data_IF_019784594467
#
_entry.id   IF_019784594467
#
_cell.length_a   1.000
_cell.length_b   1.000
_cell.length_c   1.000
_cell.angle_alpha   90.00
_cell.angle_beta   90.00
_cell.angle_gamma   90.00
#
_symmetry.space_group_name_H-M   'P 1'
#
loop_
_entity.id
_entity.type
_entity.pdbx_description
1 polymer ?
#
# COMPACT_ATOMS: atom_id res chain seq x y z
N UNK A 1 4.61 33.83 8.37
CA UNK A 1 3.89 32.50 8.01
C UNK A 1 2.85 32.76 7.91
N UNK A 2 2.69 32.50 6.31
CA UNK A 2 1.12 32.64 5.80
C UNK A 2 0.19 31.69 6.63
N UNK A 3 -0.98 32.18 7.35
CA UNK A 3 -1.86 31.25 8.08
C UNK A 3 -2.90 30.71 7.24
N UNK A 4 -2.78 29.49 6.60
CA UNK A 4 -3.37 28.36 6.03
C UNK A 4 -4.40 28.59 6.20
N UNK A 5 -5.31 28.41 5.39
CA UNK A 5 -6.80 28.53 5.43
C UNK A 5 -7.37 27.13 5.86
N UNK A 6 -8.60 26.86 6.85
CA UNK A 6 -8.69 26.17 7.53
C UNK A 6 -9.18 24.82 6.39
N UNK A 7 -9.74 25.25 4.92
CA UNK A 7 -9.81 24.15 3.75
C UNK A 7 -8.62 23.50 3.57
N UNK A 8 -7.70 24.30 2.95
CA UNK A 8 -6.44 23.49 2.65
C UNK A 8 -6.14 23.19 4.10
N UNK A 9 -5.90 23.11 5.08
CA UNK A 9 -5.20 22.33 5.99
C UNK A 9 -6.02 21.10 6.41
N UNK A 10 -7.46 20.84 5.76
CA UNK A 10 -8.14 19.69 5.83
C UNK A 10 -8.00 18.80 4.60
N UNK A 11 -7.27 19.15 3.72
CA UNK A 11 -6.74 19.25 2.17
C UNK A 11 -5.69 18.18 2.50
N UNK A 12 -4.78 18.98 2.97
CA UNK A 12 -3.53 18.23 3.02
C UNK A 12 -3.42 17.46 4.35
N UNK A 13 -4.21 17.64 5.23
CA UNK A 13 -4.77 16.30 6.41
C UNK A 13 -5.53 15.16 5.46
N UNK A 14 -6.03 15.32 4.91
CA UNK A 14 -6.67 14.07 3.79
C UNK A 14 -5.52 13.22 2.95
N UNK A 15 -4.90 14.16 2.04
CA UNK A 15 -4.17 13.83 1.69
C UNK A 15 -2.90 12.54 2.35
N UNK A 16 -2.30 13.15 3.04
CA UNK A 16 -1.46 13.03 3.82
C UNK A 16 -2.03 11.45 4.47
N UNK A 17 -2.99 11.54 4.99
CA UNK A 17 -3.68 10.17 5.62
C UNK A 17 -3.74 9.18 4.41
N UNK A 18 -4.25 9.57 3.14
CA UNK A 18 -4.16 8.70 2.10
C UNK A 18 -3.24 7.85 1.73
N UNK A 19 -1.86 9.10 1.58
CA UNK A 19 -0.79 8.64 1.36
C UNK A 19 0.10 7.84 2.55
N UNK A 20 -0.05 7.99 3.42
CA UNK A 20 -0.05 7.31 4.79
C UNK A 20 -0.46 5.95 4.80
N UNK A 21 -1.97 5.89 4.65
CA UNK A 21 -2.37 4.68 4.47
C UNK A 21 -1.82 3.43 3.29
N UNK A 22 -1.09 4.08 1.87
CA UNK A 22 -0.85 3.28 1.09
C UNK A 22 0.30 3.25 1.72
N UNK A 23 1.34 3.86 2.71
CA UNK A 23 2.44 3.19 2.96
C UNK A 23 2.43 2.10 3.84
N UNK A 24 1.06 2.23 4.62
CA UNK A 24 0.97 0.98 5.60
C UNK A 24 0.74 -0.34 4.66
N UNK A 25 -0.21 0.07 3.87
CA UNK A 25 -0.31 -0.96 2.74
C UNK A 25 0.63 -1.89 2.82
N UNK A 26 1.74 -1.12 1.44
CA UNK A 26 3.03 -1.20 1.46
C UNK A 26 3.76 -1.85 1.78
N UNK A 27 3.88 -1.45 3.65
CA UNK A 27 4.95 -1.12 4.72
C UNK A 27 4.72 -2.96 4.86
N UNK A 28 2.89 -3.74 5.54
CA UNK A 28 2.49 -4.23 5.60
C UNK A 28 2.56 -5.90 4.74
N UNK A 29 2.49 -5.87 3.57
CA UNK A 29 3.05 -6.77 2.87
C UNK A 29 4.32 -6.88 2.95
N UNK A 30 5.38 -6.09 3.13
CA UNK A 30 6.93 -6.14 3.34
C UNK A 30 7.22 -6.89 4.50
N UNK A 31 6.41 -6.13 5.26
CA UNK A 31 6.96 -6.32 6.99
C UNK A 31 6.52 -8.38 6.67
N UNK A 32 5.36 -8.44 6.57
CA UNK A 32 4.57 -9.99 6.68
C UNK A 32 5.59 -10.95 5.83
N UNK A 33 5.95 -10.11 4.27
CA UNK A 33 7.08 -10.97 3.77
C UNK A 33 8.39 -11.48 4.51
N UNK A 34 8.68 -10.60 5.59
CA UNK A 34 9.97 -10.33 6.19
C UNK A 34 9.53 -11.48 7.10
N UNK A 35 8.43 -11.48 7.33
CA UNK A 35 8.57 -11.93 8.88
C UNK A 35 8.53 -13.43 8.66
N UNK A 36 7.62 -14.11 7.16
CA UNK A 36 7.60 -15.40 6.91
C UNK A 36 8.99 -15.85 6.55
N UNK A 37 9.89 -15.19 5.48
CA UNK A 37 11.29 -15.35 5.07
C UNK A 37 12.20 -15.81 6.16
N UNK A 38 12.28 -14.82 7.73
CA UNK A 38 13.09 -15.59 8.86
C UNK A 38 12.47 -16.58 9.12
N UNK A 39 10.99 -16.77 9.65
CA UNK A 39 9.87 -18.22 10.04
C UNK A 39 10.83 -19.30 9.49
N UNK A 40 11.11 -19.04 7.93
CA UNK A 40 11.32 -20.48 6.94
C UNK A 40 12.70 -20.49 6.72
N UNK A 41 13.89 -19.33 6.77
CA UNK A 41 15.04 -19.79 6.75
C UNK A 41 15.71 -19.83 8.15
N UNK A 42 15.43 -19.44 8.86
CA UNK A 42 15.84 -19.38 10.15
C UNK A 42 15.41 -19.98 11.33
N UNK A 43 14.53 -21.28 11.28
CA UNK A 43 13.67 -21.95 12.25
C UNK A 43 13.73 -21.93 13.59
N UNK A 44 15.26 -21.95 13.83
CA UNK A 44 15.43 -22.32 15.29
C UNK A 44 15.52 -21.12 16.12
N UNK A 45 16.10 -20.05 15.45
CA UNK A 45 16.04 -18.58 16.22
C UNK A 45 15.20 -18.05 16.37
N UNK A 46 14.21 -18.31 15.36
CA UNK A 46 12.90 -17.55 15.10
C UNK A 46 11.98 -18.07 16.30
N UNK A 47 12.03 -19.39 17.08
CA UNK A 47 11.44 -20.15 17.54
C UNK A 47 11.99 -19.65 18.90
N UNK A 48 13.09 -19.23 19.32
CA UNK A 48 13.59 -18.29 20.53
C UNK A 48 13.12 -17.21 20.63
N UNK A 49 12.79 -16.40 19.86
CA UNK A 49 12.18 -15.12 19.62
C UNK A 49 11.06 -14.75 20.56
N UNK A 50 11.01 -13.99 21.88
CA UNK A 50 10.09 -14.07 22.28
C UNK A 50 8.76 -12.78 21.31
N UNK A 51 7.85 -12.59 21.82
CA UNK A 51 6.42 -12.02 21.13
C UNK A 51 6.65 -10.49 21.18
N UNK A 52 7.51 -10.15 21.71
CA UNK A 52 7.80 -8.46 21.81
C UNK A 52 8.61 -8.12 19.97
N UNK A 53 9.37 -9.12 20.27
CA UNK A 53 10.36 -9.03 18.79
C UNK A 53 9.67 -9.55 17.46
N UNK A 54 8.82 -10.25 17.93
CA UNK A 54 7.78 -11.09 16.65
C UNK A 54 7.27 -9.73 16.11
N UNK A 55 6.86 -9.26 17.00
CA UNK A 55 5.51 -7.74 16.96
C UNK A 55 6.25 -6.48 16.31
N UNK A 56 7.72 -6.78 16.68
CA UNK A 56 8.30 -5.84 16.26
C UNK A 56 8.97 -5.83 14.94
N UNK A 57 9.25 -7.23 13.85
CA UNK A 57 9.43 -7.42 13.03
C UNK A 57 8.35 -6.84 12.18
N UNK A 58 7.49 -7.05 12.54
CA UNK A 58 6.05 -6.73 11.46
C UNK A 58 6.03 -5.44 11.81
N UNK A 59 5.90 -4.28 13.11
CA UNK A 59 5.53 -3.34 13.37
C UNK A 59 6.69 -2.32 13.29
N UNK A 60 7.97 -2.55 13.39
CA UNK A 60 9.15 -1.31 12.49
C UNK A 60 8.84 -1.00 11.48
N UNK A 61 8.77 -1.87 10.45
CA UNK A 61 9.12 -1.64 9.19
C UNK A 61 7.67 -1.05 8.53
N UNK A 62 6.06 -1.47 8.78
CA UNK A 62 5.37 -1.10 8.64
C UNK A 62 5.15 0.10 9.21
N UNK A 63 5.10 1.02 9.98
CA UNK A 63 5.43 2.12 10.62
C UNK A 63 6.00 3.25 9.94
N UNK A 64 7.57 2.90 9.75
CA UNK A 64 8.55 3.81 9.46
C UNK A 64 8.25 3.39 7.79
N UNK A 65 7.94 2.49 6.92
CA UNK A 65 7.57 2.95 5.53
C UNK A 65 6.28 3.75 5.31
N UNK A 66 5.23 3.48 6.40
CA UNK A 66 3.76 4.22 6.40
C UNK A 66 4.76 5.91 7.00
N UNK A 67 5.40 6.28 7.77
CA UNK A 67 5.91 7.37 7.99
C UNK A 67 6.02 8.27 6.74
N UNK A 68 7.19 7.36 5.74
CA UNK A 68 7.97 7.79 4.56
C UNK A 68 6.88 8.30 3.63
N UNK A 69 5.94 7.50 3.48
CA UNK A 69 5.03 7.84 2.22
C UNK A 69 4.29 8.86 3.25
N UNK A 70 3.64 9.04 4.02
CA UNK A 70 3.36 10.46 4.63
C UNK A 70 4.06 11.70 4.44
N UNK A 71 5.12 11.69 4.95
CA UNK A 71 6.56 12.79 4.97
C UNK A 71 6.79 13.14 3.16
N UNK A 72 6.38 12.12 2.26
CA UNK A 72 6.89 12.45 0.42
C UNK A 72 5.39 12.88 0.26
N UNK A 73 4.25 12.42 0.64
CA UNK A 73 2.91 13.07 0.41
C UNK A 73 2.82 14.49 0.65
N UNK A 74 3.49 14.90 2.18
CA UNK A 74 3.23 16.41 2.34
C UNK A 74 4.25 17.45 1.39
N UNK A 75 5.50 16.61 0.98
CA UNK A 75 5.89 17.64 0.68
C UNK A 75 5.63 17.80 -0.96
N UNK A 76 5.33 16.95 -1.62
CA UNK A 76 4.69 16.54 -2.76
C UNK A 76 3.34 17.47 -3.04
N UNK A 77 2.47 17.49 -1.86
CA UNK A 77 1.04 18.59 -1.69
C UNK A 77 1.68 19.94 -1.37
N UNK A 78 2.70 20.04 -0.97
CA UNK A 78 2.69 21.57 -0.72
C UNK A 78 3.30 22.29 -1.93
N UNK A 79 4.27 21.27 -2.46
CA UNK A 79 4.95 21.27 -3.89
C UNK A 79 3.61 21.87 -4.99
N UNK A 80 3.13 20.97 -5.03
CA UNK A 80 1.67 20.82 -5.90
C UNK A 80 0.80 22.23 -5.55
N UNK A 81 0.92 22.72 -4.37
CA UNK A 81 -0.62 23.48 -3.85
C UNK A 81 0.46 24.85 -4.25
N UNK A 82 1.89 25.11 -4.09
CA UNK A 82 2.27 26.48 -4.04
C UNK A 82 3.03 26.52 -5.73
N UNK A 83 2.64 26.17 -6.35
CA UNK A 83 3.13 26.27 -7.88
C UNK A 83 2.60 27.35 -8.46
N UNK A 84 1.02 27.36 -8.27
CA UNK A 84 0.48 28.47 -9.15
C UNK A 84 -0.84 28.43 -8.63
N UNK A 85 -1.13 30.07 -8.52
CA UNK A 85 -2.77 30.30 -8.19
C UNK A 85 -3.54 29.62 -9.10
N UNK A 86 -3.60 29.23 -10.36
CA UNK A 86 -4.24 28.08 -11.38
C UNK A 86 -4.44 26.85 -10.37
N UNK A 87 -2.94 26.15 -9.94
CA UNK A 87 -2.79 24.70 -9.72
C UNK A 87 -3.48 25.14 -8.00
N UNK A 88 -3.18 25.69 -7.55
CA UNK A 88 -4.04 25.96 -6.02
C UNK A 88 -5.44 25.91 -6.40
N UNK A 89 -6.41 26.36 -7.15
CA UNK A 89 -7.36 26.61 -7.29
C UNK A 89 -7.99 25.27 -7.60
N UNK A 90 -7.60 24.51 -8.67
CA UNK A 90 -7.84 23.42 -9.04
C UNK A 90 -7.60 22.03 -8.07
N UNK A 91 -6.68 22.20 -6.87
CA UNK A 91 -6.51 21.02 -6.32
C UNK A 91 -7.94 21.18 -5.30
N UNK A 92 -7.95 22.60 -5.09
CA UNK A 92 -9.25 23.09 -4.06
C UNK A 92 -10.66 22.59 -4.49
N UNK A 93 -10.25 22.81 -5.99
CA UNK A 93 -11.91 22.46 -6.74
C UNK A 93 -11.70 20.80 -6.49
N UNK A 94 -10.89 20.05 -6.51
CA UNK A 94 -10.64 19.04 -6.90
C UNK A 94 -11.29 18.23 -5.85
N UNK A 95 -10.54 18.65 -4.18
CA UNK A 95 -11.11 18.12 -2.80
C UNK A 95 -12.58 18.63 -3.13
N UNK A 96 -12.78 19.48 -3.54
CA UNK A 96 -14.33 19.79 -3.08
C UNK A 96 -15.29 19.10 -4.05
N UNK A 97 -14.77 18.60 -4.88
CA UNK A 97 -16.00 17.87 -5.18
C UNK A 97 -15.28 16.49 -5.44
N UNK A 98 -14.36 15.91 -4.68
CA UNK A 98 -14.23 14.74 -4.03
C UNK A 98 -15.14 14.52 -2.78
N UNK A 99 -15.31 15.63 -1.89
CA UNK A 99 -16.21 15.49 -0.59
C UNK A 99 -17.78 15.39 -1.21
N UNK A 100 -18.28 16.21 -2.08
CA UNK A 100 -19.49 16.12 -2.44
C UNK A 100 -19.77 14.61 -3.59
N UNK A 101 -18.71 13.82 -3.55
CA UNK A 101 -19.42 12.25 -4.20
C UNK A 101 -19.64 11.54 -2.53
N UNK A 102 -20.54 10.67 -3.20
CA UNK A 102 -20.81 9.70 -2.85
C UNK A 102 -20.14 8.49 -2.10
N UNK A 103 -20.24 7.84 -1.11
CA UNK A 103 -19.67 6.50 -0.80
C UNK A 103 -19.53 5.57 -1.83
N UNK A 104 -20.16 5.36 -2.55
CA UNK A 104 -20.00 4.74 -4.08
C UNK A 104 -19.13 4.91 -4.53
N UNK A 105 -19.20 6.32 -5.34
CA UNK A 105 -18.91 7.02 -6.34
C UNK A 105 -17.58 7.33 -6.38
N UNK A 106 -17.36 7.38 -4.68
CA UNK A 106 -15.63 7.69 -4.69
C UNK A 106 -15.07 6.36 -4.63
N UNK A 107 -15.86 5.07 -4.27
CA UNK A 107 -15.18 3.92 -4.41
C UNK A 107 -14.78 3.80 -5.77
N UNK A 108 -15.67 3.72 -6.69
CA UNK A 108 -15.88 3.50 -8.09
C UNK A 108 -15.01 4.29 -8.76
N UNK A 109 -14.77 5.73 -8.30
CA UNK A 109 -13.07 6.66 -8.98
C UNK A 109 -12.60 6.33 -9.15
N UNK A 110 -11.88 5.66 -7.74
CA UNK A 110 -10.95 5.02 -7.06
C UNK A 110 -10.16 3.49 -8.02
N UNK A 111 -11.48 3.42 -8.11
CA UNK A 111 -10.95 1.41 -9.27
C UNK A 111 -10.84 1.95 -10.29
N UNK A 112 -11.47 2.67 -10.98
CA UNK A 112 -11.89 3.13 -12.46
C UNK A 112 -10.21 3.86 -12.89
N UNK A 113 -9.64 4.85 -11.55
CA UNK A 113 -8.27 5.66 -12.00
C UNK A 113 -6.81 4.05 -11.69
N UNK A 114 -7.43 3.27 -10.87
CA UNK A 114 -6.51 2.39 -10.44
C UNK A 114 -6.87 1.02 -11.72
N UNK A 115 -7.68 0.83 -12.61
CA UNK A 115 -8.22 0.12 -13.34
C UNK A 115 -7.00 -1.29 -13.43
N UNK A 116 -6.14 -0.61 -14.45
CA UNK A 116 -5.07 -1.17 -14.79
C UNK A 116 -4.28 -2.20 -14.11
N UNK A 117 -3.89 -1.51 -12.92
CA UNK A 117 -2.94 -1.60 -11.69
C UNK A 117 -3.63 -2.88 -11.19
N UNK A 118 -4.62 -2.62 -10.93
CA UNK A 118 -5.82 -3.22 -10.35
C UNK A 118 -5.97 -5.19 -11.06
N UNK A 119 -5.98 -4.91 -12.15
CA UNK A 119 -6.19 -5.82 -13.14
C UNK A 119 -5.12 -6.64 -13.27
N UNK A 120 -3.48 -6.29 -13.17
CA UNK A 120 -2.43 -6.67 -13.07
C UNK A 120 -2.02 -7.38 -11.76
N UNK A 121 -2.69 -6.69 -10.55
CA UNK A 121 -2.26 -7.16 -9.58
C UNK A 121 -3.04 -8.43 -9.16
N UNK A 122 -4.32 -8.56 -9.30
CA UNK A 122 -5.38 -9.32 -9.50
C UNK A 122 -4.93 -11.10 -10.23
N UNK A 123 -4.53 -10.50 -11.64
CA UNK A 123 -3.44 -11.45 -12.50
C UNK A 123 -2.58 -12.15 -11.61
N UNK A 124 -1.60 -11.26 -11.43
CA UNK A 124 -0.37 -11.57 -10.76
C UNK A 124 -0.56 -12.53 -9.11
N UNK A 125 -1.46 -12.41 -8.31
CA UNK A 125 -2.74 -12.78 -7.33
C UNK A 125 -3.05 -14.23 -7.62
N UNK A 126 -3.93 -14.45 -8.81
CA UNK A 126 -4.55 -15.78 -9.60
C UNK A 126 -2.93 -16.21 -9.53
N UNK A 127 -1.93 -16.53 -10.27
CA UNK A 127 -1.04 -17.15 -10.51
C UNK A 127 -0.20 -17.76 -9.12
N UNK A 128 0.15 -16.82 -8.46
CA UNK A 128 0.59 -17.32 -7.12
C UNK A 128 -0.02 -17.71 -6.32
N UNK A 129 -1.35 -17.76 -5.93
CA UNK A 129 -2.29 -18.64 -5.30
C UNK A 129 -2.29 -20.03 -5.88
N UNK A 130 -2.32 -20.20 -7.84
CA UNK A 130 -2.07 -21.35 -8.27
C UNK A 130 -0.54 -21.76 -7.76
N UNK A 131 0.33 -20.91 -7.86
CA UNK A 131 1.42 -21.60 -7.75
C UNK A 131 1.86 -22.20 -6.32
N UNK A 132 1.23 -21.63 -5.44
CA UNK A 132 1.16 -22.27 -3.67
C UNK A 132 0.42 -23.27 -3.80
N UNK A 133 -0.91 -24.00 -4.16
CA UNK A 133 -1.46 -24.84 -4.27
C UNK A 133 -0.70 -25.67 -5.18
N UNK A 134 -0.27 -25.56 -6.28
CA UNK A 134 0.54 -26.98 -6.88
C UNK A 134 1.42 -27.09 -6.15
N UNK A 135 2.32 -26.51 -5.17
CA UNK A 135 3.47 -26.19 -4.83
C UNK A 135 3.49 -27.47 -3.41
N UNK A 136 2.08 -27.32 -2.62
CA UNK A 136 1.77 -28.36 -1.83
C UNK A 136 1.59 -29.95 -1.92
N UNK A 137 1.98 -30.32 -3.49
CA UNK A 137 2.05 -31.59 -3.87
C UNK A 137 3.29 -31.88 -4.02
N UNK A 138 4.09 -32.65 -3.17
CA UNK A 138 5.72 -33.42 -3.13
C UNK A 138 5.75 -34.40 -4.38
N UNK A 139 4.87 -35.14 -4.98
CA UNK A 139 5.13 -35.80 -6.14
C UNK A 139 5.69 -35.67 -7.45
N UNK A 140 5.17 -34.17 -7.69
CA UNK A 140 5.81 -33.33 -8.62
C UNK A 140 7.24 -32.90 -8.75
N UNK A 141 8.17 -32.89 -9.80
CA UNK A 141 9.28 -32.46 -10.43
C UNK A 141 8.96 -30.81 -10.68
N UNK A 142 9.64 -29.89 -10.26
CA UNK A 142 9.49 -28.36 -10.67
C UNK A 142 8.78 -27.61 -11.72
N UNK A 143 9.67 -28.50 -13.22
CA UNK A 143 9.15 -28.28 -14.39
C UNK A 143 7.70 -28.73 -14.30
N UNK A 144 7.18 -29.35 -13.95
CA UNK A 144 6.16 -30.34 -13.94
C UNK A 144 4.70 -28.91 -13.02
N UNK A 145 5.26 -28.44 -12.16
CA UNK A 145 4.77 -27.79 -11.50
C UNK A 145 4.30 -26.27 -11.62
N UNK A 146 5.43 -26.08 -12.99
CA UNK A 146 5.19 -24.34 -13.79
C UNK A 146 4.13 -24.42 -14.54
N UNK A 147 4.21 -25.44 -15.07
CA UNK A 147 3.23 -25.99 -16.68
C UNK A 147 1.61 -26.24 -15.36
N UNK A 148 1.74 -26.84 -14.67
CA UNK A 148 0.40 -26.98 -13.74
C UNK A 148 -0.02 -25.28 -13.42
N UNK A 149 1.07 -24.64 -12.72
CA UNK A 149 0.17 -23.90 -12.26
C UNK A 149 -0.29 -22.18 -13.28
N UNK A 150 0.11 -22.81 -14.54
CA UNK A 150 -0.10 -21.84 -15.79
C UNK A 150 -1.37 -22.25 -16.15
N UNK A 151 -1.84 -23.72 -16.18
CA UNK A 151 -3.41 -24.24 -16.90
C UNK A 151 -4.32 -23.63 -15.39
#
# INVERSE_FOLDING_TARGET
>A
MKILSPEEKQAHTSHILAEGFKGLMYGGAFSIGLFQYIKRRHPVRFKSFNPSIKAAIIAMPTISIAAFFADQGSVEFDRNMHQSEYQEAKILEEYRNWNKLSLSDKCFTVLNDNKYPIIVSAWAASLYGSWVFVNRDKIMDTAQKAVQARH
#
